data_IF_971116948373
#
_entry.id   IF_971116948373
#
_cell.length_a   1.000
_cell.length_b   1.000
_cell.length_c   1.000
_cell.angle_alpha   90.00
_cell.angle_beta   90.00
_cell.angle_gamma   90.00
#
_symmetry.space_group_name_H-M   'P 1'
#
loop_
_entity.id
_entity.type
_entity.pdbx_description
1 polymer ?
#
# COMPACT_ATOMS: atom_id res chain seq x y z
N UNK A 1 3.67 -14.97 -15.44
CA UNK A 1 4.29 -14.53 -14.55
C UNK A 1 4.67 -12.70 -15.13
N UNK A 2 4.85 -12.42 -15.65
CA UNK A 2 4.86 -10.95 -16.38
C UNK A 2 3.68 -9.95 -16.01
N UNK A 3 2.30 -10.46 -16.36
CA UNK A 3 0.86 -9.66 -16.01
C UNK A 3 0.92 -9.85 -14.65
N UNK A 4 1.01 -10.96 -14.15
CA UNK A 4 0.88 -10.92 -12.87
C UNK A 4 1.75 -10.09 -11.77
N UNK A 5 2.72 -9.95 -12.51
CA UNK A 5 3.70 -9.20 -11.50
C UNK A 5 3.54 -7.71 -12.22
N UNK A 6 2.82 -7.55 -13.21
CA UNK A 6 2.47 -5.91 -13.65
C UNK A 6 1.55 -5.86 -12.80
N UNK A 7 0.54 -6.33 -12.93
CA UNK A 7 -0.58 -5.89 -11.85
C UNK A 7 -0.94 -5.85 -10.49
N UNK A 8 0.61 -6.60 -10.02
CA UNK A 8 0.91 -6.57 -8.79
C UNK A 8 1.71 -5.49 -8.36
N UNK A 9 2.62 -5.14 -9.78
CA UNK A 9 3.44 -3.69 -9.60
C UNK A 9 2.37 -2.51 -9.50
N UNK A 10 1.04 -2.40 -10.37
CA UNK A 10 0.06 -1.24 -10.38
C UNK A 10 -0.54 -1.32 -9.00
N UNK A 11 -0.78 -2.21 -8.42
CA UNK A 11 -1.18 -2.18 -7.14
C UNK A 11 -0.15 -1.32 -6.03
N UNK A 12 0.84 -1.89 -6.22
CA UNK A 12 1.89 -1.32 -4.79
C UNK A 12 2.03 -0.02 -5.15
N UNK A 13 2.07 0.52 -6.65
CA UNK A 13 2.01 2.10 -6.94
C UNK A 13 0.75 2.64 -6.45
N UNK A 14 -0.29 1.72 -6.89
CA UNK A 14 -1.75 2.85 -6.39
C UNK A 14 -1.93 3.08 -4.61
N UNK A 15 -1.62 1.46 -3.99
CA UNK A 15 -0.95 2.14 -2.22
C UNK A 15 0.25 2.89 -1.89
N UNK A 16 1.11 3.00 -2.70
CA UNK A 16 2.08 4.26 -2.12
C UNK A 16 1.55 5.39 -2.53
N UNK A 17 0.71 5.88 -3.91
CA UNK A 17 -0.04 7.12 -4.08
C UNK A 17 -0.71 7.70 -2.98
N UNK A 18 -1.97 5.98 -2.59
CA UNK A 18 -2.86 6.41 -1.19
C UNK A 18 -2.00 6.79 -0.06
N UNK A 19 -0.83 6.38 0.45
CA UNK A 19 0.12 6.64 1.50
C UNK A 19 0.17 8.00 1.27
N UNK A 20 0.61 8.16 0.17
CA UNK A 20 1.37 9.87 0.12
C UNK A 20 0.06 10.66 0.16
N UNK A 21 -1.33 10.55 -0.53
CA UNK A 21 -2.40 11.47 -0.37
C UNK A 21 -2.59 11.57 1.14
N UNK A 22 -2.60 10.13 2.07
CA UNK A 22 -3.12 10.38 3.42
C UNK A 22 -2.20 11.20 4.35
N UNK A 23 -0.90 11.00 4.12
CA UNK A 23 -0.09 11.70 4.73
C UNK A 23 -0.11 13.57 4.38
N UNK A 24 -0.51 13.77 3.10
CA UNK A 24 -0.60 14.76 2.75
C UNK A 24 -2.06 16.34 3.59
N UNK A 25 -2.72 14.86 3.59
CA UNK A 25 -4.11 15.05 4.39
C UNK A 25 -3.87 15.88 5.80
N UNK A 26 -3.30 14.67 6.19
CA UNK A 26 -2.55 15.14 7.73
C UNK A 26 -1.67 16.29 8.07
N UNK A 27 -0.87 16.38 6.86
CA UNK A 27 -0.09 17.87 6.93
C UNK A 27 -0.81 19.25 6.73
N UNK A 28 -1.77 19.15 5.74
CA UNK A 28 -2.47 20.22 5.27
C UNK A 28 -3.94 20.68 6.35
N UNK A 29 -4.69 19.39 7.15
CA UNK A 29 -5.42 19.29 8.41
C UNK A 29 -4.27 20.20 9.97
N UNK A 30 -3.13 19.60 9.81
CA UNK A 30 -2.31 19.78 11.19
C UNK A 30 -2.08 21.42 11.03
N UNK A 31 -1.87 22.03 9.97
CA UNK A 31 -1.57 23.47 9.20
C UNK A 31 -3.39 24.45 9.10
N UNK A 32 -4.29 23.61 9.14
CA UNK A 32 -5.40 24.05 8.77
C UNK A 32 -6.23 24.06 9.77
N UNK A 33 -5.85 23.40 10.75
CA UNK A 33 -6.78 23.73 12.15
C UNK A 33 -8.38 22.92 11.86
N UNK A 34 -8.45 21.64 11.02
CA UNK A 34 -9.35 21.18 10.56
C UNK A 34 -9.65 19.73 11.14
N UNK A 35 -10.02 18.82 11.43
CA UNK A 35 -9.57 17.49 12.04
C UNK A 35 -9.22 16.48 11.04
N UNK A 36 -7.73 15.75 11.14
CA UNK A 36 -7.06 15.16 9.72
C UNK A 36 -7.32 13.78 10.37
N UNK A 37 -6.99 12.78 9.06
CA UNK A 37 -6.49 11.63 9.72
C UNK A 37 -5.56 11.25 10.55
N UNK A 38 -6.38 10.44 11.68
CA UNK A 38 -5.85 9.91 12.85
C UNK A 38 -4.10 9.76 12.81
N UNK A 39 -3.07 9.77 13.84
CA UNK A 39 -1.99 9.63 13.57
C UNK A 39 -2.12 7.81 13.61
N UNK A 40 -2.64 7.24 13.98
CA UNK A 40 -2.82 5.73 13.75
C UNK A 40 -3.45 5.29 12.44
N UNK A 41 -4.36 6.11 11.70
CA UNK A 41 -4.52 6.09 10.24
C UNK A 41 -3.37 6.07 9.39
N UNK A 42 -2.49 6.98 9.65
CA UNK A 42 -1.55 7.64 8.84
C UNK A 42 -0.40 6.08 8.73
N UNK A 43 -0.07 5.66 10.13
CA UNK A 43 0.56 4.44 10.30
C UNK A 43 0.25 3.21 9.68
N UNK A 44 -0.98 2.65 9.71
CA UNK A 44 -1.92 1.56 9.30
C UNK A 44 -1.32 2.05 7.40
N UNK A 45 -1.40 3.12 6.64
CA UNK A 45 -0.84 3.00 5.28
C UNK A 45 0.43 3.35 5.00
N UNK A 46 1.02 3.67 6.39
CA UNK A 46 2.43 3.42 6.32
C UNK A 46 3.04 2.08 6.22
N UNK A 47 2.60 1.44 6.95
CA UNK A 47 3.38 0.02 7.27
C UNK A 47 2.50 -0.83 5.74
N UNK A 48 0.99 -0.67 5.52
CA UNK A 48 0.95 -1.33 4.23
C UNK A 48 1.45 -0.81 3.27
N UNK A 49 1.94 0.15 2.57
CA UNK A 49 2.73 0.25 1.73
C UNK A 49 4.19 0.17 1.97
N UNK A 50 4.88 0.11 2.89
CA UNK A 50 6.33 -0.52 3.18
C UNK A 50 5.97 -1.76 2.90
N UNK A 51 4.94 -2.74 3.22
CA UNK A 51 5.06 -4.59 3.21
C UNK A 51 4.58 -4.48 1.54
N UNK A 52 3.37 -3.86 1.03
CA UNK A 52 3.43 -3.77 -0.68
C UNK A 52 4.63 -3.76 -1.54
N UNK A 53 5.60 -2.35 -0.49
CA UNK A 53 6.74 -2.13 -1.82
C UNK A 53 7.83 -3.36 -1.47
N UNK A 54 7.67 -4.16 -0.27
CA UNK A 54 8.92 -4.49 -0.18
C UNK A 54 8.53 -5.83 -0.92
N UNK A 55 7.22 -6.57 -0.80
CA UNK A 55 6.74 -7.61 -1.55
C UNK A 55 7.01 -7.41 -3.05
N UNK A 56 6.62 -6.17 -3.46
CA UNK A 56 6.69 -6.12 -4.73
C UNK A 56 8.41 -5.95 -5.16
N UNK A 57 9.33 -5.32 -4.60
CA UNK A 57 11.14 -5.77 -4.63
C UNK A 57 11.10 -7.32 -4.66
N UNK A 58 10.90 -7.64 -3.88
CA UNK A 58 11.24 -9.62 -3.22
C UNK A 58 10.33 -9.86 -4.91
N UNK A 59 9.48 -10.15 -5.36
CA UNK A 59 8.95 -10.45 -6.07
C UNK A 59 9.43 -10.22 -7.73
N UNK A 60 10.05 -9.17 -8.15
CA UNK A 60 10.78 -8.71 -9.18
C UNK A 60 12.42 -9.03 -8.93
N UNK A 61 12.58 -9.42 -7.54
CA UNK A 61 14.44 -10.20 -7.62
C UNK A 61 14.03 -11.61 -8.05
N UNK A 62 12.99 -11.77 -7.64
CA UNK A 62 12.82 -13.50 -7.57
C UNK A 62 12.36 -14.28 -8.77
N UNK A 63 12.56 -15.62 -9.57
CA UNK A 63 11.42 -16.02 -10.32
C UNK A 63 10.29 -17.09 -9.76
N UNK A 64 9.75 -17.79 -10.82
CA UNK A 64 9.11 -18.90 -10.09
C UNK A 64 8.14 -18.35 -9.03
N UNK A 65 8.32 -19.58 -8.06
CA UNK A 65 7.09 -19.70 -7.13
C UNK A 65 7.33 -18.91 -6.05
N UNK A 66 8.41 -18.45 -5.59
CA UNK A 66 9.01 -17.23 -4.85
C UNK A 66 8.37 -15.58 -5.69
N UNK A 67 8.83 -15.15 -7.16
CA UNK A 67 7.71 -14.36 -7.74
C UNK A 67 6.23 -14.33 -7.37
N UNK A 68 5.90 -15.13 -7.54
CA UNK A 68 3.90 -15.54 -6.94
C UNK A 68 3.98 -14.92 -5.72
N UNK A 69 4.54 -15.47 -4.54
CA UNK A 69 4.37 -14.91 -3.18
C UNK A 69 4.22 -13.41 -3.12
N UNK A 70 5.38 -13.09 -3.27
CA UNK A 70 5.39 -11.65 -3.05
C UNK A 70 4.35 -10.81 -3.83
N UNK A 71 3.91 -10.94 -4.63
CA UNK A 71 2.69 -10.88 -5.70
C UNK A 71 1.63 -11.11 -5.11
N UNK A 72 1.02 -11.99 -4.35
CA UNK A 72 -0.12 -12.28 -3.52
C UNK A 72 0.21 -11.59 -2.02
N UNK A 73 1.12 -11.24 -1.90
CA UNK A 73 1.15 -10.41 -0.57
C UNK A 73 0.74 -9.02 -1.15
N UNK A 74 1.61 -8.52 -2.09
CA UNK A 74 0.71 -7.17 -2.14
C UNK A 74 -0.76 -6.91 -2.44
N UNK A 75 -1.01 -8.11 -3.29
CA UNK A 75 -3.28 -8.17 -3.66
C UNK A 75 -3.62 -8.23 -2.14
N UNK A 76 -3.10 -9.59 -1.19
CA UNK A 76 -3.72 -9.83 0.69
C UNK A 76 -3.43 -8.12 1.27
N UNK A 77 -2.36 -7.47 1.06
CA UNK A 77 -2.17 -5.88 1.85
C UNK A 77 -2.94 -4.98 1.47
N UNK A 78 -3.12 -4.73 -0.05
CA UNK A 78 -4.39 -4.28 -0.66
C UNK A 78 -5.73 -4.03 -0.55
N UNK A 79 -5.89 -5.55 -0.36
CA UNK A 79 -7.08 -5.57 -0.06
C UNK A 79 -7.77 -5.67 1.24
N UNK A 80 -7.09 -6.35 2.50
CA UNK A 80 -6.49 -5.76 3.35
C UNK A 80 -7.23 -4.14 4.09
N UNK A 81 -6.47 -3.42 3.23
CA UNK A 81 -5.82 -1.75 3.46
C UNK A 81 -7.38 -1.21 3.14
N UNK A 82 -7.41 -1.57 2.02
CA UNK A 82 -9.22 -1.26 1.09
C UNK A 82 -10.29 -1.52 1.79
N UNK A 83 -10.50 -2.66 2.99
CA UNK A 83 -11.29 -3.39 3.67
C UNK A 83 -11.38 -2.38 4.77
N UNK A 84 -10.15 -2.53 5.23
CA UNK A 84 -10.57 -2.16 6.49
C UNK A 84 -10.56 -0.54 6.83
N UNK A 85 -10.16 0.12 5.59
CA UNK A 85 -9.52 2.00 5.94
C UNK A 85 -11.05 2.06 4.98
N UNK A 86 -11.68 1.81 4.04
CA UNK A 86 -12.45 2.10 3.26
C UNK A 86 -13.74 1.37 3.38
N UNK A 87 -14.06 0.42 3.23
CA UNK A 87 -15.38 -0.77 3.53
C UNK A 87 -15.68 -0.73 4.59
N UNK A 88 -15.57 -0.51 5.73
CA UNK A 88 -15.72 -0.63 6.95
C UNK A 88 -15.37 0.77 7.86
#
# INVERSE_FOLDING_TARGET
>A
MMVLRGLSGVAAAGVFVLTAVVIGTAIASARGGFPGPGAMTVLWHLAACAIAVAAQIYSDRRQGFAAFSGSMVVFIVTGLLLWTQWWR
#
